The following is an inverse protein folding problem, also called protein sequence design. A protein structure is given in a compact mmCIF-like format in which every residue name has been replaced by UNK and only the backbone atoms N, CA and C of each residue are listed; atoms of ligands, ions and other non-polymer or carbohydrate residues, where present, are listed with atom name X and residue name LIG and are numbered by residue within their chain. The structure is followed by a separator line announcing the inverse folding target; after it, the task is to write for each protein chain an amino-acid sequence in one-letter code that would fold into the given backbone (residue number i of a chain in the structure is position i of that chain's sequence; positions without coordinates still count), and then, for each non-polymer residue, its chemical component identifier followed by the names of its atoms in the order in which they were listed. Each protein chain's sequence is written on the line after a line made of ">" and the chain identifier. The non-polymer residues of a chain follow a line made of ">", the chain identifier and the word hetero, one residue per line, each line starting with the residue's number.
data_IF_635622985255
#
_entry.id   IF_635622985255
#
_cell.length_a   1.000
_cell.length_b   1.000
_cell.length_c   1.000
_cell.angle_alpha   90.00
_cell.angle_beta   90.00
_cell.angle_gamma   90.00
#
_symmetry.space_group_name_H-M   'P 1'
#
loop_
_entity.id
_entity.type
_entity.pdbx_description
1 polymer ?
#
# COMPACT_ATOMS: atom_id res chain seq x y z
N UNK A 1 -6.24 -15.10 11.39
CA UNK A 1 -6.65 -13.96 10.46
C UNK A 1 -5.39 -13.11 10.41
N UNK A 2 -5.43 -12.58 9.62
CA UNK A 2 -4.55 -11.70 8.92
C UNK A 2 -4.01 -10.12 9.75
N UNK A 3 -3.16 -9.79 10.40
CA UNK A 3 -3.25 -8.71 10.52
C UNK A 3 -4.09 -7.54 9.74
N UNK A 4 -4.30 -6.68 10.20
CA UNK A 4 -5.10 -5.76 9.60
C UNK A 4 -4.50 -4.62 10.29
N UNK A 5 -3.83 -3.62 9.32
CA UNK A 5 -3.78 -2.39 9.73
C UNK A 5 -4.84 -1.39 9.68
N UNK A 6 -4.48 -0.63 11.16
CA UNK A 6 -5.53 0.81 11.59
C UNK A 6 -5.71 1.79 10.80
N UNK A 7 -6.17 2.22 9.74
CA UNK A 7 -5.31 3.77 8.67
C UNK A 7 -6.45 4.94 9.28
N UNK A 8 -7.74 4.21 10.65
CA UNK A 8 -8.85 5.37 10.71
C UNK A 8 -8.28 6.09 12.24
N UNK A 9 -9.02 7.23 12.22
CA UNK A 9 -8.60 7.52 13.56
C UNK A 9 -9.24 6.69 15.03
N UNK A 10 -8.22 6.72 15.98
CA UNK A 10 -8.29 5.40 17.09
C UNK A 10 -9.29 5.31 17.52
N UNK A 11 -10.51 6.74 17.67
CA UNK A 11 -11.63 6.72 18.45
C UNK A 11 -12.88 6.83 17.10
N UNK A 12 -12.66 5.91 16.09
CA UNK A 12 -13.46 5.03 15.54
C UNK A 12 -14.46 3.89 15.85
N UNK A 13 -14.70 4.23 17.36
CA UNK A 13 -15.08 2.80 17.89
C UNK A 13 -16.35 1.74 18.00
N UNK A 14 -17.12 2.52 16.65
CA UNK A 14 -18.59 2.31 16.80
C UNK A 14 -19.50 3.32 17.26
N UNK A 15 -19.30 3.91 18.22
CA UNK A 15 -20.25 4.31 19.83
C UNK A 15 -21.29 5.35 19.00
N UNK A 16 -21.32 6.35 17.49
CA UNK A 16 -22.18 6.42 16.93
C UNK A 16 -23.11 5.85 16.42
N UNK A 17 -22.99 5.00 15.55
CA UNK A 17 -24.03 3.22 15.41
C UNK A 17 -24.63 2.98 16.93
N UNK A 18 -24.50 3.27 17.86
CA UNK A 18 -25.51 3.25 19.35
C UNK A 18 -25.94 4.35 19.32
N UNK A 19 -25.52 5.55 19.07
CA UNK A 19 -26.51 6.76 19.33
C UNK A 19 -27.50 6.39 18.16
N UNK A 20 -27.14 6.32 16.97
CA UNK A 20 -28.57 6.06 15.95
C UNK A 20 -29.17 5.16 16.14
N UNK A 21 -28.81 3.78 16.66
CA UNK A 21 -30.29 3.01 16.78
C UNK A 21 -30.89 3.63 18.50
N UNK A 22 -30.57 4.05 19.25
CA UNK A 22 -31.29 4.44 20.36
C UNK A 22 -32.22 5.89 20.05
N UNK A 23 -31.54 6.54 18.94
CA UNK A 23 -32.60 7.22 18.19
C UNK A 23 -33.78 6.69 17.34
N UNK A 24 -33.85 5.41 16.98
CA UNK A 24 -34.63 4.84 16.18
C UNK A 24 -34.19 4.46 14.62
N UNK A 25 -32.99 4.89 14.21
CA UNK A 25 -32.11 4.67 13.57
C UNK A 25 -32.24 3.07 13.24
N UNK A 26 -31.59 2.55 11.92
CA UNK A 26 -30.79 1.15 11.87
C UNK A 26 -29.65 1.47 11.00
N UNK A 27 -28.62 0.37 11.93
CA UNK A 27 -27.24 0.28 11.83
C UNK A 27 -27.58 -1.08 10.79
N UNK A 28 -26.81 -1.01 9.61
CA UNK A 28 -26.65 -2.74 8.74
C UNK A 28 -25.66 -3.06 7.83
N UNK A 29 -25.39 -3.89 7.25
CA UNK A 29 -23.43 -4.30 6.60
C UNK A 29 -22.79 -3.79 7.59
N UNK A 30 -22.50 -4.44 8.83
CA UNK A 30 -21.59 -4.22 9.79
C UNK A 30 -20.37 -4.74 9.05
N UNK A 31 -20.77 -5.62 8.52
CA UNK A 31 -19.63 -6.42 7.92
C UNK A 31 -18.73 -6.09 6.69
N UNK A 32 -19.43 -4.89 6.33
CA UNK A 32 -18.61 -4.23 5.16
C UNK A 32 -18.06 -3.33 5.62
N UNK A 33 -16.88 -3.42 5.65
CA UNK A 33 -15.43 -2.32 5.65
C UNK A 33 -15.20 -1.88 4.77
N UNK A 34 -14.53 -1.00 4.39
CA UNK A 34 -13.37 -0.04 3.69
C UNK A 34 -12.08 -1.19 3.57
N UNK A 35 -11.51 -2.00 2.80
CA UNK A 35 -10.55 -2.42 2.87
C UNK A 35 -9.33 -1.85 2.00
N UNK A 36 -8.08 -1.95 2.15
CA UNK A 36 -7.55 -1.91 1.14
C UNK A 36 -5.74 -3.21 1.36
N UNK A 37 -5.62 -3.73 0.45
CA UNK A 37 -5.07 -4.52 0.16
C UNK A 37 -3.35 -3.95 0.19
N UNK A 38 -3.45 -2.59 -0.50
CA UNK A 38 -2.12 -1.66 0.30
C UNK A 38 -1.89 -0.90 1.40
N UNK A 39 -1.55 -1.61 2.24
CA UNK A 39 -1.04 -0.99 3.59
C UNK A 39 0.26 -1.44 3.95
N UNK A 40 0.90 -0.34 4.80
CA UNK A 40 2.19 -0.42 5.39
C UNK A 40 1.94 -0.07 7.01
N UNK A 41 2.86 -0.69 8.07
CA UNK A 41 2.63 0.44 9.11
C UNK A 41 3.21 1.64 8.80
N UNK A 42 2.43 2.62 9.27
CA UNK A 42 3.04 3.87 9.51
C UNK A 42 4.57 3.84 10.35
N UNK A 43 5.18 4.86 9.62
CA UNK A 43 6.42 5.52 10.45
C UNK A 43 6.55 5.90 11.15
N UNK A 44 5.33 7.03 11.65
CA UNK A 44 5.72 7.15 13.01
C UNK A 44 4.11 6.78 13.62
N UNK A 45 4.15 5.67 14.32
CA UNK A 45 2.73 5.43 14.78
C UNK A 45 2.21 6.04 15.96
N UNK A 46 0.90 6.63 15.76
CA UNK A 46 -0.03 6.85 16.90
C UNK A 46 -0.52 5.86 17.60
N UNK A 47 -0.58 4.76 17.39
CA UNK A 47 -1.29 3.63 18.41
C UNK A 47 -1.06 2.58 17.84
N UNK A 48 -1.15 1.16 18.50
CA UNK A 48 -1.01 0.06 17.82
C UNK A 48 -1.69 -0.26 16.63
N UNK A 49 -0.67 -1.39 15.76
CA UNK A 49 -1.25 -1.56 14.46
C UNK A 49 -1.62 -0.18 13.66
N UNK A 50 -1.07 0.78 13.58
CA UNK A 50 -1.86 1.91 12.78
C UNK A 50 -0.98 1.82 11.57
N UNK A 51 -1.65 1.72 10.68
CA UNK A 51 -1.34 1.60 9.00
C UNK A 51 -1.47 3.04 8.13
N UNK A 52 -0.67 2.58 7.61
CA UNK A 52 -0.39 3.55 6.10
C UNK A 52 -1.28 3.36 4.89
N UNK A 53 -2.33 3.99 4.54
CA UNK A 53 -2.81 3.39 2.70
C UNK A 53 -2.01 3.89 1.68
N UNK A 54 -1.67 2.89 1.07
CA UNK A 54 -1.09 3.25 0.29
C UNK A 54 -2.13 3.51 -1.17
N UNK A 55 -1.95 4.20 -2.01
CA UNK A 55 -3.06 4.24 -3.57
C UNK A 55 -1.46 3.81 -4.66
N UNK A 56 -2.06 2.07 -4.28
CA UNK A 56 -1.72 1.11 -5.53
C UNK A 56 -1.51 2.20 -6.50
N UNK A 57 0.32 1.74 -7.24
CA UNK A 57 0.55 2.47 -8.57
C UNK A 57 0.09 1.30 -9.37
N UNK A 58 -0.32 1.62 -10.94
CA UNK A 58 -1.08 1.26 -11.77
C UNK A 58 -0.06 0.28 -12.77
N UNK A 59 1.12 0.69 -12.59
CA UNK A 59 2.19 0.35 -13.55
C UNK A 59 3.28 -0.92 -12.29
N UNK A 60 3.03 -1.12 -11.36
CA UNK A 60 3.62 -1.60 -10.45
C UNK A 60 3.91 -3.28 -10.77
N UNK A 61 4.28 -3.76 -10.55
CA UNK A 61 4.54 -5.29 -10.28
C UNK A 61 4.38 -5.70 -9.34
N UNK A 62 2.99 -6.17 -9.06
CA UNK A 62 2.69 -7.37 -7.67
C UNK A 62 2.86 -8.53 -7.74
N UNK A 63 3.88 -9.01 -6.45
CA UNK A 63 4.48 -10.16 -6.16
C UNK A 63 4.16 -10.76 -4.98
N UNK A 64 3.79 -12.10 -4.71
CA UNK A 64 3.64 -12.91 -3.27
C UNK A 64 4.62 -12.78 -2.87
N UNK A 65 4.81 -13.32 -1.87
CA UNK A 65 5.85 -13.56 -0.29
C UNK A 65 7.08 -14.16 -1.01
N UNK A 66 6.76 -14.70 -2.13
CA UNK A 66 7.96 -15.98 -2.96
C UNK A 66 8.25 -15.13 -3.49
N UNK A 67 8.26 -13.70 -4.60
CA UNK A 67 8.55 -13.36 -5.56
C UNK A 67 8.20 -13.61 -6.89
N UNK A 68 6.89 -14.04 -6.83
CA UNK A 68 5.90 -14.51 -8.04
C UNK A 68 5.13 -13.75 -8.17
N UNK A 69 4.89 -13.43 -9.45
CA UNK A 69 3.70 -12.09 -10.03
C UNK A 69 2.31 -13.01 -9.35
N UNK A 70 1.60 -12.13 -8.95
CA UNK A 70 0.43 -11.91 -8.72
C UNK A 70 -0.25 -11.27 -9.91
N UNK A 71 -0.99 -12.55 -10.68
CA UNK A 71 -1.89 -11.87 -11.67
C UNK A 71 -2.70 -13.43 -12.48
N UNK A 72 -2.83 -12.94 -14.09
CA UNK A 72 -3.30 -11.66 -14.42
C UNK A 72 -4.13 -10.85 -14.04
N UNK A 73 -4.37 -9.38 -14.27
CA UNK A 73 -5.21 -8.31 -14.18
C UNK A 73 -6.77 -8.51 -13.96
N UNK A 74 -7.28 -7.63 -13.26
CA UNK A 74 -6.89 -6.38 -13.21
C UNK A 74 -6.96 -6.01 -11.58
N UNK A 75 -5.63 -6.31 -10.87
CA UNK A 75 -5.73 -6.33 -9.12
C UNK A 75 -5.51 -4.97 -9.25
N UNK A 76 -5.05 -4.12 -10.35
CA UNK A 76 -4.43 -2.88 -9.69
C UNK A 76 -4.76 -1.82 -10.03
N UNK A 77 -6.23 -1.57 -10.32
CA UNK A 77 -6.54 -0.13 -10.78
C UNK A 77 -7.57 0.14 -9.32
N UNK A 78 -7.87 1.13 -8.44
CA UNK A 78 -8.57 1.02 -7.22
C UNK A 78 -10.00 0.29 -7.41
N UNK A 79 -10.28 0.14 -8.78
CA UNK A 79 -11.99 -0.17 -9.36
C UNK A 79 -12.26 -1.68 -8.41
N UNK A 80 -11.49 -2.48 -8.38
CA UNK A 80 -12.27 -3.42 -7.34
C UNK A 80 -11.31 -4.40 -6.52
N UNK A 81 -11.46 -3.14 -5.34
CA UNK A 81 -10.67 -3.42 -3.85
C UNK A 81 -10.83 -4.47 -3.30
N UNK A 82 -12.19 -4.99 -3.65
CA UNK A 82 -12.91 -6.12 -2.64
C UNK A 82 -12.18 -7.43 -3.29
N UNK A 83 -12.13 -7.80 -4.65
CA UNK A 83 -11.41 -9.08 -5.22
C UNK A 83 -9.77 -8.86 -5.38
N UNK A 84 -9.83 -7.20 -4.99
CA UNK A 84 -8.23 -7.72 -4.67
C UNK A 84 -7.74 -8.10 -3.17
N UNK A 85 -8.26 -7.74 -2.61
CA UNK A 85 -8.47 -7.96 -0.83
C UNK A 85 -8.71 -9.40 -0.53
N UNK A 86 -9.63 -10.28 -1.82
CA UNK A 86 -10.15 -11.28 -1.47
C UNK A 86 -8.26 -12.66 -1.89
N UNK A 87 -8.01 -11.74 -2.96
CA UNK A 87 -6.48 -12.24 -3.20
C UNK A 87 -5.68 -12.35 -2.91
N UNK A 88 -5.16 -11.36 -2.47
CA UNK A 88 -4.16 -11.41 -0.86
C UNK A 88 -4.62 -12.05 0.18
N UNK A 89 -5.65 -12.29 0.75
CA UNK A 89 -6.22 -12.98 1.80
C UNK A 89 -6.07 -14.44 1.65
N UNK A 90 -6.67 -14.81 -0.05
CA UNK A 90 -6.37 -16.20 0.01
C UNK A 90 -4.63 -16.52 0.00
N UNK A 91 -3.71 -15.62 -0.30
CA UNK A 91 -1.93 -15.98 -0.57
C UNK A 91 -2.00 -16.76 0.74
N UNK A 92 -1.06 -17.43 1.33
CA UNK A 92 -0.17 -18.55 2.36
C UNK A 92 0.06 -17.60 3.22
N UNK A 93 0.49 -16.35 2.97
CA UNK A 93 1.31 -15.24 3.41
C UNK A 93 0.47 -13.59 2.79
N UNK A 94 -0.57 -13.25 3.92
CA UNK A 94 -1.57 -11.98 3.69
C UNK A 94 -0.44 -10.82 3.44
N UNK A 95 0.24 -10.93 2.72
CA UNK A 95 1.33 -9.77 2.66
C UNK A 95 2.04 -9.98 0.97
N UNK A 96 2.04 -8.80 0.20
CA UNK A 96 2.61 -8.71 -1.34
C UNK A 96 3.53 -7.85 -1.22
N UNK A 97 4.37 -8.06 -2.58
CA UNK A 97 5.06 -6.87 -2.66
C UNK A 97 4.76 -5.95 -4.05
N UNK A 98 5.00 -4.53 -4.06
CA UNK A 98 5.14 -3.87 -5.46
C UNK A 98 6.88 -3.45 -5.73
N UNK A 99 6.88 -3.92 -6.40
CA UNK A 99 8.04 -3.31 -7.48
C UNK A 99 7.70 -2.57 -8.03
N UNK A 100 8.20 -1.69 -8.47
CA UNK A 100 8.58 -0.05 -9.22
C UNK A 100 10.07 -0.22 -9.27
N UNK A 101 9.93 1.13 -10.76
CA UNK A 101 11.29 1.52 -10.45
C UNK A 101 10.96 2.93 -10.22
N UNK A 102 12.37 3.83 -9.89
CA UNK A 102 11.76 5.15 -9.30
C UNK A 102 11.27 5.84 -10.13
N UNK A 103 11.07 5.83 -11.98
CA UNK A 103 10.19 7.11 -12.21
C UNK A 103 8.21 6.82 -12.14
N UNK A 104 7.95 5.38 -12.29
CA UNK A 104 6.64 4.88 -11.49
C UNK A 104 6.41 5.21 -10.45
N UNK A 105 7.19 5.06 -9.20
CA UNK A 105 7.06 5.54 -8.22
C UNK A 105 6.89 7.21 -7.99
N UNK A 106 7.64 7.97 -8.99
CA UNK A 106 7.54 9.32 -8.37
C UNK A 106 6.52 9.87 -9.19
N UNK A 107 6.05 9.09 -9.88
CA UNK A 107 4.51 9.38 -10.92
C UNK A 107 3.17 8.76 -10.47
N UNK A 108 3.14 7.92 -9.52
CA UNK A 108 1.70 7.16 -9.27
C UNK A 108 1.43 7.01 -8.21
N UNK A 109 2.69 6.99 -7.48
CA UNK A 109 2.70 7.08 -6.00
C UNK A 109 2.20 8.03 -5.33
N UNK A 110 1.30 7.34 -4.36
CA UNK A 110 -0.05 8.43 -3.77
C UNK A 110 0.09 7.36 -1.77
N UNK A 111 -0.02 7.98 -1.27
CA UNK A 111 -0.63 8.11 0.48
C UNK A 111 -1.61 8.20 0.60
N UNK A 112 -2.94 7.87 0.96
CA UNK A 112 -3.85 8.44 1.56
C UNK A 112 -3.58 9.04 2.72
N UNK A 113 -4.66 10.60 3.02
CA UNK A 113 -4.35 11.47 4.25
C UNK A 113 -3.71 12.67 4.35
N UNK A 114 -4.10 13.69 4.58
CA UNK A 114 -3.30 14.56 4.81
C UNK A 114 -2.19 14.97 5.09
N UNK A 115 -1.49 14.50 6.16
CA UNK A 115 -0.18 14.47 6.40
C UNK A 115 0.70 14.18 5.55
N UNK A 116 0.42 12.98 4.25
CA UNK A 116 1.93 13.19 3.31
C UNK A 116 1.52 13.90 2.12
N UNK A 117 0.13 14.65 1.72
CA UNK A 117 -0.43 15.50 1.02
C UNK A 117 -0.55 17.38 1.52
N UNK A 118 0.89 17.67 1.87
CA UNK A 118 0.45 19.17 2.54
C UNK A 118 0.42 20.11 1.54
N UNK A 119 0.60 19.61 -0.44
CA UNK A 119 0.16 20.76 -0.70
C UNK A 119 -1.62 20.71 -0.87
N UNK A 120 -1.77 19.86 -0.91
CA UNK A 120 -3.65 19.69 -0.83
C UNK A 120 -4.32 19.84 0.32
N UNK A 121 -3.82 19.72 1.46
CA UNK A 121 -3.79 19.92 2.53
C UNK A 121 -3.89 21.79 3.11
N UNK A 122 -3.06 22.43 2.29
CA UNK A 122 -2.18 24.04 2.70
C UNK A 122 -3.05 24.40 1.28
N UNK A 123 -3.58 23.89 0.25
CA UNK A 123 -4.51 24.65 -0.89
C UNK A 123 -3.63 25.14 -1.52
N UNK A 124 -2.13 24.42 -1.62
CA UNK A 124 -1.15 25.14 -2.50
C UNK A 124 -0.82 24.61 -3.95
N UNK A 125 -1.93 25.09 -4.93
CA UNK A 125 -2.12 24.55 -6.35
C UNK A 125 -0.58 24.62 -7.03
N UNK A 126 0.09 25.37 -6.91
CA UNK A 126 1.03 25.61 -8.09
C UNK A 126 2.50 24.18 -8.02
N UNK A 127 2.72 24.25 -6.33
CA UNK A 127 3.58 23.06 -5.68
C UNK A 127 2.90 21.82 -6.69
N UNK A 128 1.30 21.74 -5.91
CA UNK A 128 0.64 20.60 -6.05
C UNK A 128 0.71 20.39 -7.79
N UNK A 129 0.55 21.22 -8.92
CA UNK A 129 0.37 20.79 -10.54
C UNK A 129 2.09 20.57 -10.71
N UNK A 130 3.18 21.32 -10.50
CA UNK A 130 4.19 20.93 -10.40
C UNK A 130 4.93 19.25 -10.15
N UNK A 131 3.98 19.05 -9.16
CA UNK A 131 4.06 17.60 -8.83
C UNK A 131 3.75 16.78 -9.52
N UNK A 132 2.22 16.65 -10.14
CA UNK A 132 1.36 16.10 -10.82
C UNK A 132 2.11 15.64 -12.47
N UNK A 133 2.71 16.98 -12.81
CA UNK A 133 3.61 16.96 -13.96
C UNK A 133 4.55 16.25 -14.15
N UNK A 134 5.76 16.56 -13.30
CA UNK A 134 7.08 16.21 -13.07
C UNK A 134 7.18 14.86 -12.19
N UNK A 135 6.38 15.02 -11.15
CA UNK A 135 6.62 13.42 -10.10
C UNK A 135 6.66 13.97 -9.25
N UNK A 136 5.94 13.21 -7.84
CA UNK A 136 6.66 13.64 -6.36
C UNK A 136 7.28 12.67 -5.94
N UNK A 137 8.52 13.32 -6.46
CA UNK A 137 9.74 12.89 -6.35
C UNK A 137 10.05 13.18 -4.53
N UNK A 138 9.48 14.22 -4.16
CA UNK A 138 9.22 14.49 -1.98
C UNK A 138 8.83 13.48 -1.45
N UNK A 139 7.94 12.85 -2.45
CA UNK A 139 7.18 11.71 -1.39
C UNK A 139 7.69 10.98 -1.16
N UNK A 140 8.10 10.15 -2.58
CA UNK A 140 9.15 8.96 -2.54
C UNK A 140 10.70 9.31 -1.92
N UNK A 141 11.39 9.90 -1.84
CA UNK A 141 12.28 9.70 -0.70
C UNK A 141 11.96 9.82 0.71
N UNK A 142 10.93 10.79 0.86
CA UNK A 142 10.10 10.52 2.60
C UNK A 142 9.90 9.71 2.48
N UNK A 143 9.23 8.37 2.11
CA UNK A 143 9.47 7.12 2.27
C UNK A 143 10.05 6.37 2.30
N UNK A 144 11.00 6.53 1.56
CA UNK A 144 12.85 5.81 1.97
C UNK A 144 13.42 5.90 2.79
N UNK A 145 13.47 7.79 3.46
CA UNK A 145 13.77 8.26 4.55
C UNK A 145 12.87 7.74 6.40
N UNK A 146 11.76 7.52 5.80
CA UNK A 146 11.24 7.24 6.93
C UNK A 146 10.28 6.16 7.32
N UNK A 147 10.69 5.03 6.32
CA UNK A 147 9.67 4.06 6.59
C UNK A 147 10.73 2.79 5.86
N UNK A 148 10.38 1.25 6.92
CA UNK A 148 11.46 0.40 6.43
C UNK A 148 10.79 -0.15 5.45
N UNK A 149 9.60 -0.57 5.76
CA UNK A 149 8.73 -1.04 4.24
C UNK A 149 9.16 -0.79 2.74
N UNK A 150 9.85 0.62 2.78
CA UNK A 150 9.93 1.21 1.48
C UNK A 150 11.54 0.97 0.91
N UNK A 151 11.90 -0.28 0.50
CA UNK A 151 13.16 -0.67 0.34
C UNK A 151 13.40 -0.06 -1.23
N UNK A 152 15.05 0.48 -1.41
CA UNK A 152 15.32 0.67 -2.60
C UNK A 152 16.76 -0.12 -2.58
N UNK A 153 16.81 -0.04 -3.59
CA UNK A 153 18.37 -0.61 -3.96
C UNK A 153 18.47 -0.54 -5.92
N UNK A 154 19.66 -0.15 -6.45
CA UNK A 154 20.51 -0.14 -7.67
C UNK A 154 20.34 -1.34 -8.73
N UNK A 155 20.54 -2.88 -8.08
CA UNK A 155 20.61 -3.66 -8.51
C UNK A 155 19.10 -4.58 -7.49
N UNK A 156 18.73 -5.54 -8.75
CA UNK A 156 17.60 -6.30 -8.48
C UNK A 156 18.33 -7.36 -7.19
N UNK A 157 19.43 -8.34 -7.33
CA UNK A 157 20.09 -8.81 -6.20
C UNK A 157 19.80 -8.39 -5.01
N UNK A 158 20.25 -6.72 -4.69
CA UNK A 158 20.40 -6.28 -3.66
C UNK A 158 19.03 -6.07 -2.95
N UNK A 159 18.62 -5.83 -4.07
CA UNK A 159 16.88 -5.50 -3.33
C UNK A 159 16.21 -7.04 -3.18
N UNK A 160 16.50 -7.83 -3.22
CA UNK A 160 16.02 -9.37 -3.01
C UNK A 160 16.61 -9.22 -1.63
N UNK A 161 18.03 -9.10 -1.34
CA UNK A 161 18.53 -9.13 -0.54
C UNK A 161 17.98 -8.16 0.90
N UNK A 162 17.52 -7.39 0.43
CA UNK A 162 16.61 -5.94 1.60
C UNK A 162 15.25 -6.72 1.58
N UNK A 163 14.50 -7.15 0.36
CA UNK A 163 13.31 -7.77 1.12
C UNK A 163 13.68 -9.23 1.74
N UNK A 164 14.30 -10.02 1.69
CA UNK A 164 14.87 -10.98 2.50
C UNK A 164 14.87 -10.66 4.10
N UNK A 165 16.19 -9.57 3.92
CA UNK A 165 16.01 -8.90 5.53
C UNK A 165 14.93 -8.80 6.17
N UNK A 166 14.19 -7.77 5.57
CA UNK A 166 12.83 -7.12 6.15
C UNK A 166 11.51 -8.67 6.51
N UNK A 167 11.93 -9.44 5.93
CA UNK A 167 10.61 -10.36 6.00
C UNK A 167 11.43 -11.72 7.30
N UNK A 168 12.69 -12.11 7.22
CA UNK A 168 13.30 -12.53 8.48
C UNK A 168 13.56 -14.14 7.80
N UNK A 169 12.94 -14.07 6.83
CA UNK A 169 13.30 -15.52 6.05
C UNK A 169 12.73 -15.30 4.55
N UNK A 170 13.87 -16.41 4.12
CA UNK A 170 14.13 -16.56 3.26
C UNK A 170 12.81 -16.92 1.71
N UNK A 171 12.05 -15.87 2.29
CA UNK A 171 10.70 -16.50 0.89
C UNK A 171 10.53 -16.60 0.17
N UNK A 172 11.20 -14.95 -0.37
CA UNK A 172 11.32 -14.28 -1.47
C UNK A 172 13.00 -14.45 -2.28
N UNK A 173 12.25 -15.36 -3.95
CA UNK A 173 13.21 -16.03 -4.52
C UNK A 173 14.10 -15.24 -5.36
N UNK A 174 15.15 -14.71 -5.69
CA UNK A 174 15.65 -13.91 -6.88
C UNK A 174 15.00 -14.31 -8.41
N UNK A 175 15.24 -15.69 -8.64
CA UNK A 175 15.11 -16.34 -9.73
C UNK A 175 13.34 -16.33 -9.83
N UNK A 176 12.71 -16.10 -9.00
CA UNK A 176 11.33 -15.90 -9.19
C UNK A 176 11.10 -14.20 -9.49
N UNK A 177 11.75 -13.33 -8.65
CA UNK A 177 11.80 -12.13 -8.88
C UNK A 177 11.97 -12.03 -10.47
N UNK A 178 13.07 -12.36 -10.85
CA UNK A 178 13.04 -12.44 -11.98
C UNK A 178 12.69 -12.77 -13.11
N UNK A 179 12.22 -14.02 -13.10
CA UNK A 179 10.72 -14.30 -14.13
C UNK A 179 10.20 -13.48 -13.90
N UNK A 180 9.68 -12.85 -12.72
CA UNK A 180 8.40 -12.30 -12.50
C UNK A 180 8.29 -10.81 -13.34
N UNK A 181 9.82 -9.84 -13.31
CA UNK A 181 9.72 -9.19 -14.40
C UNK A 181 10.09 -9.12 -15.66
N UNK A 182 10.79 -10.44 -16.29
CA UNK A 182 10.63 -10.17 -17.93
C UNK A 182 9.72 -10.76 -17.96
N UNK A 183 8.36 -11.67 -17.48
CA UNK A 183 7.31 -11.86 -17.69
C UNK A 183 6.52 -10.76 -17.97
N UNK A 184 6.84 -9.60 -17.43
CA UNK A 184 5.83 -7.89 -17.11
C UNK A 184 6.39 -7.26 -17.75
N UNK A 185 7.54 -7.56 -18.68
CA UNK A 185 8.21 -6.72 -19.58
C UNK A 185 8.06 -7.26 -21.09
N UNK A 186 7.51 -8.18 -21.23
CA UNK A 186 6.98 -8.61 -22.61
C UNK A 186 5.37 -8.32 -22.54
#
# INVERSE_FOLDING_TARGET
>A
PAEILNGSHPYCNGHMHDVVEQNGGVVSHLGHMWNYAAGIPHPHPEFEAHGLSLIPCKSALWLDHTGRRIGPLPLVTGFDTHRLCERVAALDKPWTWQLLNWRIAAKEFAISGAEHNPHIRDHRLLPFLKETLFGNHRLVRQMQEESDHFLVADTLPDLVERMQALDGKDYVQLAAVEASVRQFDD
#
